data_IF_986662459074
#
_entry.id   IF_986662459074
#
_cell.length_a   1.000
_cell.length_b   1.000
_cell.length_c   1.000
_cell.angle_alpha   90.00
_cell.angle_beta   90.00
_cell.angle_gamma   90.00
#
_symmetry.space_group_name_H-M   'P 1'
#
loop_
_entity.id
_entity.type
_entity.pdbx_description
1 polymer ?
#
# COMPACT_ATOMS: atom_id res chain seq x y z
N UNK A 1 12.10 13.57 -16.53
CA UNK A 1 11.61 12.96 -15.39
C UNK A 1 10.82 13.89 -14.70
N UNK A 2 9.32 13.28 -14.63
CA UNK A 2 8.74 14.31 -13.34
C UNK A 2 9.24 13.74 -12.02
N UNK A 3 9.11 15.33 -11.24
CA UNK A 3 9.99 15.51 -10.27
C UNK A 3 8.56 14.86 -9.06
N UNK A 4 9.53 13.63 -8.18
CA UNK A 4 8.48 13.04 -7.21
C UNK A 4 8.34 13.91 -6.33
N UNK A 5 7.38 14.47 -5.78
CA UNK A 5 7.29 15.98 -4.83
C UNK A 5 6.94 14.96 -3.22
N UNK A 6 6.55 13.78 -3.07
CA UNK A 6 6.47 13.03 -2.14
C UNK A 6 6.13 11.80 -2.37
N UNK A 7 5.33 10.87 -1.51
CA UNK A 7 4.73 9.39 -1.55
C UNK A 7 3.21 9.23 -0.63
N UNK A 8 2.47 8.90 -1.22
CA UNK A 8 0.83 8.70 -0.48
C UNK A 8 0.51 7.44 -0.95
N UNK A 9 -0.35 6.93 0.53
CA UNK A 9 -0.69 5.48 0.55
C UNK A 9 -1.96 6.04 0.57
N UNK A 10 -3.14 5.07 0.76
CA UNK A 10 -4.42 5.43 0.77
C UNK A 10 -4.85 4.90 1.95
N UNK A 11 -5.62 5.81 2.96
CA UNK A 11 -5.99 5.51 4.48
C UNK A 11 -6.72 4.40 4.37
N UNK A 12 -6.45 3.85 5.65
CA UNK A 12 -7.08 2.11 5.77
C UNK A 12 -8.41 2.62 5.76
N UNK A 13 -9.38 3.57 6.31
CA UNK A 13 -10.36 3.61 6.63
C UNK A 13 -11.52 4.39 5.20
N UNK A 14 -10.61 4.91 4.13
CA UNK A 14 -11.10 5.16 2.91
C UNK A 14 -11.81 3.89 2.54
N UNK A 15 -13.36 4.18 3.17
CA UNK A 15 -14.40 3.00 2.11
C UNK A 15 -13.71 2.62 0.63
N UNK A 16 -13.72 1.63 0.16
CA UNK A 16 -13.50 1.31 -1.04
C UNK A 16 -14.73 0.35 -1.86
N UNK A 17 -15.52 1.39 -2.81
CA UNK A 17 -16.64 0.50 -3.62
C UNK A 17 -15.67 -0.23 -4.66
N UNK A 18 -14.35 0.46 -4.79
CA UNK A 18 -13.52 -0.52 -5.81
C UNK A 18 -11.99 -0.29 -6.16
N UNK A 19 -11.74 -0.98 -5.07
CA UNK A 19 -9.89 -1.33 -5.35
C UNK A 19 -9.67 -1.80 -6.74
N UNK A 20 -10.60 -1.47 -8.01
CA UNK A 20 -10.71 -2.22 -9.50
C UNK A 20 -10.44 -0.74 -9.91
N UNK A 21 -10.89 0.14 -9.98
CA UNK A 21 -11.34 1.14 -10.38
C UNK A 21 -10.18 2.19 -10.44
N UNK A 22 -9.08 2.34 -9.65
CA UNK A 22 -8.09 3.13 -9.33
C UNK A 22 -6.69 2.58 -9.13
N UNK A 23 -6.72 0.83 -9.31
CA UNK A 23 -5.65 0.38 -8.89
C UNK A 23 -4.32 0.32 -8.04
N UNK A 24 -4.99 2.02 -7.15
CA UNK A 24 -4.32 1.54 -5.90
C UNK A 24 -4.56 0.51 -4.64
N UNK A 25 -3.34 -0.04 -4.17
CA UNK A 25 -3.39 -1.02 -3.13
C UNK A 25 -3.49 -0.82 -2.00
N UNK A 26 -4.30 -1.31 -1.33
CA UNK A 26 -3.99 -0.93 -0.18
C UNK A 26 -2.66 -1.31 0.59
N UNK A 27 -1.94 -0.17 1.46
CA UNK A 27 -0.59 -0.80 2.19
C UNK A 27 0.46 -0.28 1.10
N UNK A 28 0.06 -0.14 0.05
CA UNK A 28 1.13 0.89 -0.95
C UNK A 28 1.10 2.56 -0.91
N UNK A 29 2.37 2.52 -1.44
CA UNK A 29 3.14 3.96 -1.34
C UNK A 29 3.78 4.11 -2.94
N UNK A 30 2.85 5.57 -3.23
CA UNK A 30 3.15 5.52 -4.45
C UNK A 30 3.79 7.12 -4.53
N UNK A 31 4.49 7.52 -6.02
CA UNK A 31 5.28 9.01 -5.81
C UNK A 31 4.07 9.85 -6.02
N UNK A 32 4.01 10.75 -5.63
CA UNK A 32 3.38 12.08 -5.89
C UNK A 32 3.90 12.65 -7.17
N UNK A 33 3.31 12.90 -8.22
CA UNK A 33 3.76 13.61 -9.24
C UNK A 33 3.38 15.33 -9.56
N UNK A 34 2.18 15.27 -8.95
CA UNK A 34 1.62 16.67 -8.64
C UNK A 34 0.43 16.58 -7.79
N UNK A 35 0.58 17.85 -6.60
CA UNK A 35 -0.38 18.07 -5.44
C UNK A 35 -0.71 19.44 -5.70
N UNK A 36 -2.62 19.05 -5.39
CA UNK A 36 -3.22 20.43 -5.89
C UNK A 36 -3.90 20.32 -4.20
N UNK A 37 -5.24 21.71 -4.39
CA UNK A 37 -5.95 21.75 -2.60
C UNK A 37 -6.40 20.49 -2.51
N UNK A 38 -7.36 19.75 -3.66
CA UNK A 38 -8.74 18.82 -3.33
C UNK A 38 -7.76 17.90 -3.65
N UNK A 39 -6.87 17.31 -4.95
CA UNK A 39 -6.92 16.20 -5.71
C UNK A 39 -4.88 16.10 -6.06
N UNK A 40 -4.52 14.66 -6.18
CA UNK A 40 -3.31 14.34 -6.26
C UNK A 40 -3.33 13.80 -6.98
N UNK A 41 -1.73 13.90 -7.86
CA UNK A 41 -1.27 12.72 -8.72
C UNK A 41 -0.41 11.72 -8.93
N UNK A 42 -0.42 10.84 -8.41
CA UNK A 42 -0.17 9.51 -8.28
C UNK A 42 0.51 8.52 -9.98
N UNK A 43 1.80 7.84 -9.62
CA UNK A 43 2.34 7.15 -10.19
C UNK A 43 2.16 5.80 -9.98
N UNK A 44 1.49 5.19 -10.12
CA UNK A 44 0.62 3.88 -10.06
C UNK A 44 0.59 3.10 -11.08
N UNK A 45 2.27 2.32 -11.19
CA UNK A 45 2.48 1.37 -11.97
C UNK A 45 2.85 2.31 -13.59
N UNK A 46 3.64 3.38 -13.32
CA UNK A 46 3.68 3.73 -14.59
C UNK A 46 2.60 4.95 -15.16
N UNK A 47 1.48 4.12 -14.58
CA UNK A 47 0.05 5.27 -14.67
C UNK A 47 -0.54 6.42 -13.72
N UNK A 48 -0.21 7.50 -14.42
CA UNK A 48 -1.12 8.57 -13.65
C UNK A 48 -2.07 8.59 -13.05
N UNK A 49 -2.83 8.41 -12.04
CA UNK A 49 -3.67 8.25 -11.05
C UNK A 49 -4.00 9.55 -10.39
N UNK A 50 -5.39 9.95 -10.50
CA UNK A 50 -5.78 11.38 -9.74
C UNK A 50 -6.52 10.88 -8.78
N UNK A 51 -6.47 11.20 -7.70
CA UNK A 51 -7.15 11.11 -5.91
C UNK A 51 -7.66 11.75 -5.41
N UNK A 52 -8.67 12.06 -4.70
CA UNK A 52 -8.93 13.17 -3.50
C UNK A 52 -7.39 12.90 -2.53
N UNK A 53 -7.18 14.43 -2.17
CA UNK A 53 -6.34 14.32 -1.26
C UNK A 53 -7.01 13.48 0.14
N UNK A 54 -8.02 13.70 0.53
CA UNK A 54 -8.88 13.21 1.71
C UNK A 54 -8.66 12.02 1.96
N UNK A 55 -8.44 11.03 0.59
CA UNK A 55 -8.62 9.40 1.22
C UNK A 55 -6.71 9.33 0.79
N UNK A 56 -5.96 9.94 0.88
CA UNK A 56 -4.76 9.57 0.71
C UNK A 56 -3.53 10.34 2.03
N UNK A 57 -2.59 9.19 2.89
CA UNK A 57 -2.07 9.83 3.54
C UNK A 57 -0.44 10.63 2.43
N UNK A 58 -0.24 11.53 2.88
CA UNK A 58 1.23 12.36 2.54
C UNK A 58 2.24 12.17 2.97
N UNK A 59 3.52 11.48 2.67
CA UNK A 59 4.75 12.09 2.85
C UNK A 59 6.09 12.48 2.03
N UNK A 60 6.57 13.13 2.79
CA UNK A 60 8.33 13.74 1.98
C UNK A 60 8.64 12.93 1.23
N UNK A 61 9.22 12.18 2.46
CA UNK A 61 10.58 10.36 2.31
C UNK A 61 9.53 9.24 2.02
N UNK A 62 10.14 8.60 0.78
CA UNK A 62 9.74 7.05 0.71
C UNK A 62 9.94 6.62 1.81
N UNK A 63 8.71 6.13 2.30
CA UNK A 63 9.04 4.95 3.34
C UNK A 63 9.90 3.75 3.24
N UNK A 64 10.17 2.82 4.37
CA UNK A 64 11.53 2.02 4.29
C UNK A 64 10.96 0.83 4.91
N UNK A 65 9.71 0.79 5.73
CA UNK A 65 9.12 -0.32 6.55
C UNK A 65 8.13 -0.65 4.98
N UNK A 66 7.76 -2.03 5.82
CA UNK A 66 6.23 -2.99 5.66
C UNK A 66 5.37 -2.01 6.44
N UNK A 67 4.56 -1.77 5.44
CA UNK A 67 3.02 -1.57 5.85
C UNK A 67 2.42 -2.83 6.05
N UNK A 68 1.54 -3.08 7.34
CA UNK A 68 1.16 -4.25 7.84
C UNK A 68 -0.66 -3.51 7.18
N UNK A 69 -1.16 -4.57 6.43
CA UNK A 69 -2.63 -4.68 6.24
C UNK A 69 -3.13 -5.53 6.83
N UNK A 70 -4.31 -4.93 7.61
CA UNK A 70 -5.78 -6.22 8.63
C UNK A 70 -6.59 -5.85 7.39
N UNK A 71 -7.29 -6.98 7.44
CA UNK A 71 -9.03 -7.28 6.37
C UNK A 71 -9.63 -7.86 7.28
N UNK A 72 -10.38 -7.26 6.86
CA UNK A 72 -11.66 -7.96 7.94
C UNK A 72 -12.24 -9.61 7.23
N UNK A 73 -12.96 -10.17 8.32
CA UNK A 73 -13.85 -11.40 7.54
C UNK A 73 -14.55 -10.66 6.24
N UNK A 74 -15.59 -9.65 6.66
CA UNK A 74 -16.30 -8.82 5.56
C UNK A 74 -15.68 -8.37 3.97
N UNK A 75 -14.34 -8.02 4.41
CA UNK A 75 -13.41 -7.16 3.43
C UNK A 75 -13.16 -8.00 1.76
N UNK A 76 -13.66 -7.59 1.35
CA UNK A 76 -13.49 -7.99 -0.37
C UNK A 76 -11.76 -8.74 -0.39
N UNK A 77 -12.12 -9.59 -0.76
CA UNK A 77 -10.74 -11.03 -1.32
C UNK A 77 -10.77 -11.71 -2.63
N UNK A 78 -11.28 -10.79 -3.64
CA UNK A 78 -10.81 -11.47 -5.18
C UNK A 78 -9.73 -12.30 -5.40
N UNK A 79 -8.69 -12.21 -4.67
CA UNK A 79 -7.61 -13.49 -4.38
C UNK A 79 -7.53 -14.47 -3.72
N UNK A 80 -9.00 -14.53 -2.97
CA UNK A 80 -9.27 -15.57 -1.97
C UNK A 80 -9.24 -17.47 -2.17
N UNK A 81 -8.50 -18.00 -2.08
CA UNK A 81 -8.53 -19.55 -2.42
C UNK A 81 -7.46 -19.37 -3.74
N UNK A 82 -6.32 -18.45 -3.84
CA UNK A 82 -5.49 -18.20 -5.35
C UNK A 82 -4.03 -18.47 -4.43
N UNK A 83 -3.51 -18.68 -5.69
CA UNK A 83 -1.63 -18.16 -4.91
C UNK A 83 -1.82 -17.02 -5.01
N UNK A 84 -2.31 -16.17 -5.14
CA UNK A 84 -2.23 -14.20 -4.97
C UNK A 84 -2.83 -13.84 -3.53
N UNK A 85 -3.47 -14.77 -2.84
CA UNK A 85 -4.24 -14.80 -1.55
C UNK A 85 -2.87 -14.51 -0.68
N UNK A 86 -2.66 -13.21 -0.15
CA UNK A 86 -1.72 -12.54 0.91
C UNK A 86 -2.49 -13.17 2.10
N UNK A 87 -3.94 -13.15 2.95
CA UNK A 87 -4.64 -13.88 4.05
C UNK A 87 -4.76 -12.48 4.32
N UNK A 88 -5.25 -12.56 5.66
CA UNK A 88 -6.15 -11.50 6.36
C UNK A 88 -5.03 -10.73 7.06
N UNK A 89 -4.51 -11.31 7.40
CA UNK A 89 -3.13 -9.75 7.81
C UNK A 89 -2.01 -10.53 6.73
N UNK A 90 -1.18 -9.28 6.29
CA UNK A 90 -0.21 -9.35 5.34
C UNK A 90 1.03 -7.58 5.51
N UNK A 91 2.05 -8.21 4.74
CA UNK A 91 2.85 -7.00 5.39
C UNK A 91 2.84 -6.64 3.36
N UNK A 92 3.06 -5.05 3.22
CA UNK A 92 3.27 -4.36 1.92
C UNK A 92 4.85 -3.87 1.62
N UNK A 93 5.80 -4.40 0.46
CA UNK A 93 6.65 -3.80 0.37
C UNK A 93 6.73 -2.69 -0.08
N UNK A 94 7.63 -1.67 0.72
CA UNK A 94 7.78 -0.31 0.52
C UNK A 94 8.27 -0.10 -0.30
N UNK A 95 9.26 -0.86 -1.52
CA UNK A 95 10.07 -0.83 -2.54
C UNK A 95 9.62 -1.46 -3.81
N UNK A 96 8.61 -2.09 -3.45
CA UNK A 96 8.05 -2.45 -4.81
C UNK A 96 6.14 -2.67 -4.85
N UNK A 97 5.87 -2.59 -3.68
CA UNK A 97 4.27 -2.47 -3.13
C UNK A 97 3.62 -4.07 -3.62
N UNK A 98 4.54 -5.27 -3.12
CA UNK A 98 4.43 -6.54 -3.21
C UNK A 98 3.67 -6.75 -2.12
N UNK A 99 2.91 -7.67 -2.19
CA UNK A 99 2.33 -8.17 -1.13
C UNK A 99 2.79 -9.06 -0.30
N UNK A 100 3.27 -9.08 1.01
CA UNK A 100 3.88 -10.71 1.98
C UNK A 100 3.01 -10.90 2.93
N UNK A 101 3.03 -12.32 2.30
CA UNK A 101 2.03 -13.22 3.35
C UNK A 101 2.43 -13.43 4.45
N UNK A 102 1.83 -13.06 5.94
CA UNK A 102 2.27 -13.34 6.91
C UNK A 102 2.14 -14.97 7.51
N UNK A 103 2.49 -15.72 7.40
CA UNK A 103 2.42 -17.35 7.32
C UNK A 103 2.51 -17.23 9.40
N UNK A 104 1.59 -18.40 9.80
CA UNK A 104 1.44 -18.63 10.92
C UNK A 104 0.60 -17.92 12.08
N UNK A 105 -0.51 -16.95 11.09
CA UNK A 105 -0.65 -15.96 12.14
C UNK A 105 -0.78 -15.22 12.87
N UNK A 106 1.43 -15.18 13.10
CA UNK A 106 2.04 -13.84 13.49
C UNK A 106 2.64 -12.67 12.32
N UNK A 107 2.50 -11.69 12.99
CA UNK A 107 3.09 -10.79 12.07
C UNK A 107 4.74 -10.67 12.75
N UNK A 108 5.63 -11.08 11.72
CA UNK A 108 7.30 -10.80 11.88
C UNK A 108 7.60 -9.59 12.46
N UNK A 109 8.69 -9.12 13.21
CA UNK A 109 9.36 -7.97 13.13
C UNK A 109 10.15 -7.37 12.07
N UNK A 110 10.64 -8.35 11.27
CA UNK A 110 11.37 -7.84 9.51
C UNK A 110 10.48 -9.00 8.97
N UNK A 111 10.22 -8.29 7.94
CA UNK A 111 10.34 -8.94 6.33
C UNK A 111 11.04 -9.08 5.00
N UNK A 112 10.52 -10.02 4.68
CA UNK A 112 11.80 -10.01 3.10
C UNK A 112 10.83 -10.10 2.13
N UNK A 113 10.87 -8.92 1.16
CA UNK A 113 10.26 -9.15 0.12
C UNK A 113 10.61 -9.94 -0.98
N UNK A 114 9.70 -11.19 -1.48
CA UNK A 114 9.99 -12.09 -2.45
C UNK A 114 10.49 -11.55 -3.70
N UNK A 115 9.63 -10.22 -4.30
CA UNK A 115 9.74 -9.99 -5.32
C UNK A 115 11.28 -9.12 -5.38
N UNK A 116 11.41 -7.75 -5.06
CA UNK A 116 12.33 -7.08 -4.80
C UNK A 116 14.30 -7.49 -3.97
N UNK A 117 13.92 -8.51 -3.55
CA UNK A 117 14.16 -9.25 -1.94
C UNK A 117 14.50 -7.81 -0.90
N UNK A 118 13.91 -6.97 -0.62
CA UNK A 118 13.95 -5.84 0.41
C UNK A 118 13.51 -6.77 1.31
N UNK A 119 14.74 -5.99 2.71
CA UNK A 119 14.59 -6.43 3.47
C UNK A 119 14.28 -5.28 4.57
N UNK A 120 13.47 -5.21 5.86
CA UNK A 120 13.03 -4.03 6.61
C UNK A 120 12.10 -4.52 7.19
N UNK A 121 12.00 -3.54 8.63
CA UNK A 121 11.06 -3.68 9.99
C UNK A 121 9.74 -3.64 9.34
N UNK A 122 8.53 -4.56 9.84
CA UNK A 122 7.21 -4.19 9.88
C UNK A 122 6.67 -3.35 10.76
N UNK A 123 5.98 -2.17 10.46
CA UNK A 123 5.52 -1.24 11.29
C UNK A 123 4.22 -1.83 11.58
N UNK A 124 4.30 -1.99 13.38
CA UNK A 124 2.88 -2.12 13.77
C UNK A 124 2.06 -0.90 14.06
N UNK A 125 2.82 0.02 14.14
CA UNK A 125 1.87 1.18 14.59
C UNK A 125 2.17 2.61 13.22
N UNK A 126 2.15 2.19 12.22
CA UNK A 126 2.41 3.36 11.17
C UNK A 126 1.06 3.57 10.93
N UNK A 127 0.01 2.60 10.88
CA UNK A 127 -1.43 3.06 10.27
C UNK A 127 -2.18 3.98 11.56
N UNK A 128 -1.82 4.84 11.94
CA UNK A 128 -2.87 6.04 12.80
C UNK A 128 -3.85 6.35 11.94
#
# INVERSE_FOLDING_TARGET
>A
MDQILGWARVWFAAKRDDESETGLRNGAWYPVLSSGVTRAVLDVSGQRVTVSQEIVEVRDKRPDRFTVVYRTYDDPNPARGTRADAGRRYGVCPRCSTRVPFRGGVIPSVATCHKCKHEGIVAWWETG
#
